data_IF_116002578106
#
_entry.id   IF_116002578106
#
_cell.length_a   1.000
_cell.length_b   1.000
_cell.length_c   1.000
_cell.angle_alpha   90.00
_cell.angle_beta   90.00
_cell.angle_gamma   90.00
#
_symmetry.space_group_name_H-M   'P 1'
#
loop_
_entity.id
_entity.type
_entity.pdbx_description
1 polymer ?
#
# COMPACT_ATOMS: atom_id res chain seq x y z
N UNK A 1 -19.87 -10.76 -12.87
CA UNK A 1 -18.64 -10.57 -11.34
C UNK A 1 -17.62 -11.49 -12.07
N UNK A 2 -16.51 -10.38 -11.90
CA UNK A 2 -15.35 -11.37 -12.24
C UNK A 2 -14.21 -10.86 -10.98
N UNK A 3 -13.11 -11.77 -10.64
CA UNK A 3 -12.53 -11.62 -9.60
C UNK A 3 -10.84 -11.06 -10.22
N UNK A 4 -10.39 -10.12 -10.09
CA UNK A 4 -9.17 -9.47 -10.04
C UNK A 4 -7.97 -10.10 -9.02
N UNK A 5 -6.73 -10.34 -9.96
CA UNK A 5 -5.81 -10.32 -8.85
C UNK A 5 -4.15 -10.07 -9.59
N UNK A 6 -3.88 -9.41 -8.85
CA UNK A 6 -2.44 -8.86 -9.02
C UNK A 6 -1.01 -9.84 -9.21
N UNK A 7 -0.25 -9.87 -10.55
CA UNK A 7 0.76 -11.32 -10.35
C UNK A 7 1.89 -10.64 -11.00
N UNK A 8 2.75 -11.13 -10.17
CA UNK A 8 4.37 -10.53 -10.53
C UNK A 8 4.88 -11.44 -11.18
N UNK A 9 5.05 -12.37 -11.59
CA UNK A 9 5.62 -13.10 -12.33
C UNK A 9 7.31 -13.50 -11.73
N UNK A 10 7.95 -14.35 -11.88
CA UNK A 10 8.95 -15.18 -11.61
C UNK A 10 9.16 -16.03 -10.33
N UNK A 11 9.83 -16.25 -9.49
CA UNK A 11 9.93 -17.22 -8.17
C UNK A 11 8.99 -16.57 -7.38
N UNK A 12 7.97 -15.24 -7.60
CA UNK A 12 7.46 -14.62 -6.22
C UNK A 12 6.06 -15.73 -6.02
N UNK A 13 5.47 -16.19 -4.93
CA UNK A 13 4.51 -16.51 -4.39
C UNK A 13 2.92 -15.96 -4.77
N UNK A 14 3.28 -14.56 -4.91
CA UNK A 14 2.15 -14.08 -5.91
C UNK A 14 2.02 -13.92 -7.23
N UNK A 15 2.61 -14.89 -7.80
CA UNK A 15 2.58 -14.87 -9.27
C UNK A 15 1.62 -15.76 -9.52
N UNK A 16 1.24 -17.31 -8.55
CA UNK A 16 0.48 -18.43 -8.90
C UNK A 16 -0.90 -18.47 -8.07
N UNK A 17 -1.10 -16.71 -7.23
CA UNK A 17 -2.49 -16.66 -6.59
C UNK A 17 -3.91 -16.77 -7.52
N UNK A 18 -3.24 -16.90 -8.34
CA UNK A 18 -4.55 -16.90 -10.12
C UNK A 18 -4.80 -18.13 -9.85
N UNK A 19 -3.56 -19.18 -10.10
CA UNK A 19 -3.94 -20.78 -10.28
C UNK A 19 -5.09 -21.14 -9.07
N UNK A 20 -4.33 -20.63 -7.64
CA UNK A 20 -5.02 -21.18 -6.61
C UNK A 20 -6.49 -20.54 -6.26
N UNK A 21 -7.17 -19.06 -6.70
CA UNK A 21 -8.10 -18.55 -7.01
C UNK A 21 -8.91 -19.03 -7.81
N UNK A 22 -8.17 -19.80 -9.08
CA UNK A 22 -9.34 -20.65 -9.97
C UNK A 22 -9.40 -22.18 -9.34
N UNK A 23 -8.39 -22.98 -8.68
CA UNK A 23 -8.60 -23.64 -8.45
C UNK A 23 -9.61 -24.10 -7.40
N UNK A 24 -9.78 -22.67 -6.10
CA UNK A 24 -10.81 -22.36 -5.03
C UNK A 24 -11.83 -22.34 -5.73
N UNK A 25 -12.11 -21.93 -6.97
CA UNK A 25 -13.31 -21.32 -7.50
C UNK A 25 -14.09 -22.50 -8.03
N UNK A 26 -13.33 -23.91 -8.72
CA UNK A 26 -13.61 -25.14 -9.20
C UNK A 26 -14.21 -25.98 -8.04
N UNK A 27 -13.48 -26.11 -6.30
CA UNK A 27 -13.93 -26.70 -5.94
C UNK A 27 -15.16 -26.37 -5.23
N UNK A 28 -15.48 -24.77 -5.87
CA UNK A 28 -16.67 -24.27 -5.22
C UNK A 28 -18.24 -24.51 -6.07
N UNK A 29 -17.53 -25.35 -7.17
CA UNK A 29 -18.65 -25.08 -7.96
C UNK A 29 -19.00 -24.12 -9.14
N UNK A 30 -18.04 -22.88 -9.28
CA UNK A 30 -18.04 -21.49 -9.30
C UNK A 30 -17.33 -21.37 -10.68
N UNK A 31 -16.92 -22.21 -11.53
CA UNK A 31 -16.00 -22.12 -12.68
C UNK A 31 -16.27 -21.58 -13.59
N UNK A 32 -17.54 -21.05 -13.50
CA UNK A 32 -17.53 -19.75 -14.67
C UNK A 32 -17.49 -18.23 -14.13
N UNK A 33 -16.91 -18.04 -13.18
CA UNK A 33 -16.58 -16.84 -12.44
C UNK A 33 -15.11 -16.35 -13.23
N UNK A 34 -15.04 -15.46 -13.98
CA UNK A 34 -13.64 -15.41 -14.48
C UNK A 34 -12.58 -14.66 -13.65
N UNK A 35 -11.64 -14.66 -13.82
CA UNK A 35 -10.06 -14.40 -13.01
C UNK A 35 -9.30 -14.29 -13.60
N UNK A 36 -9.23 -12.27 -13.45
CA UNK A 36 -8.34 -12.02 -14.48
C UNK A 36 -7.07 -10.98 -13.52
N UNK A 37 -6.17 -11.68 -14.28
CA UNK A 37 -4.68 -11.32 -14.13
C UNK A 37 -3.93 -9.67 -14.35
N UNK A 38 -3.71 -8.91 -13.34
CA UNK A 38 -3.67 -7.56 -13.47
C UNK A 38 -1.75 -8.00 -12.99
N UNK A 39 -1.25 -8.12 -14.45
CA UNK A 39 0.43 -8.64 -14.51
C UNK A 39 0.61 -7.29 -15.36
N UNK A 40 2.46 -7.09 -14.72
CA UNK A 40 3.00 -6.23 -15.92
C UNK A 40 4.01 -7.14 -16.69
N UNK A 41 3.83 -8.38 -16.79
CA UNK A 41 5.04 -9.09 -17.14
C UNK A 41 4.39 -9.81 -18.68
N UNK A 42 3.13 -9.72 -18.65
CA UNK A 42 2.76 -10.02 -19.78
C UNK A 42 2.56 -11.60 -19.68
N UNK A 43 1.97 -11.92 -18.71
CA UNK A 43 1.88 -13.22 -18.41
C UNK A 43 0.75 -14.28 -18.81
N UNK A 44 -0.57 -12.95 -18.53
CA UNK A 44 -1.56 -13.28 -18.87
C UNK A 44 -2.18 -12.25 -19.72
N UNK A 45 -2.72 -12.95 -20.74
CA UNK A 45 -3.75 -11.36 -21.60
C UNK A 45 -5.17 -11.20 -21.13
N UNK A 46 -5.80 -10.15 -20.96
CA UNK A 46 -6.98 -10.05 -20.52
C UNK A 46 -7.58 -9.25 -21.35
N UNK A 47 -8.22 -9.22 -22.58
CA UNK A 47 -9.01 -8.43 -23.32
C UNK A 47 -10.20 -7.49 -23.00
N UNK A 48 -10.21 -7.79 -21.91
CA UNK A 48 -11.42 -7.23 -21.16
C UNK A 48 -11.05 -6.24 -20.80
N UNK A 49 -9.56 -6.33 -19.93
CA UNK A 49 -8.98 -5.15 -19.21
C UNK A 49 -8.29 -4.34 -19.89
N UNK A 50 -8.98 -2.71 -19.75
CA UNK A 50 -8.08 -1.66 -20.35
C UNK A 50 -7.83 -0.99 -19.25
N UNK A 51 -6.13 -0.63 -19.33
CA UNK A 51 -5.39 0.14 -18.09
C UNK A 51 -5.79 1.70 -18.93
N UNK A 52 -6.37 2.33 -18.50
CA UNK A 52 -6.31 3.66 -18.73
C UNK A 52 -5.14 4.45 -17.92
N UNK A 53 -4.44 5.92 -18.06
CA UNK A 53 -4.16 6.68 -17.82
C UNK A 53 -5.03 6.91 -16.63
N UNK A 54 -5.92 7.43 -16.54
CA UNK A 54 -7.10 7.39 -15.12
C UNK A 54 -6.50 6.51 -14.10
N UNK A 55 -7.39 5.13 -15.00
CA UNK A 55 -6.76 4.18 -13.84
C UNK A 55 -5.73 3.86 -12.97
N UNK A 56 -4.50 3.66 -14.17
CA UNK A 56 -3.03 3.90 -13.25
C UNK A 56 -3.01 5.02 -12.44
N UNK A 57 -3.24 6.39 -12.47
CA UNK A 57 -3.02 7.35 -11.54
C UNK A 57 -4.12 6.90 -10.55
N UNK A 58 -5.06 7.16 -10.61
CA UNK A 58 -6.08 6.58 -9.41
C UNK A 58 -5.55 5.83 -8.59
N UNK A 59 -4.99 4.22 -9.15
CA UNK A 59 -4.49 3.06 -8.40
C UNK A 59 -3.12 3.42 -7.26
N UNK A 60 -2.63 4.39 -7.94
CA UNK A 60 -1.37 4.83 -7.57
C UNK A 60 -1.65 5.88 -6.29
N UNK A 61 -2.69 6.72 -6.26
CA UNK A 61 -2.92 7.41 -5.13
C UNK A 61 -4.09 6.46 -4.57
N UNK A 62 -4.45 5.92 -4.82
CA UNK A 62 -5.27 4.84 -3.63
C UNK A 62 -4.55 3.86 -2.90
N UNK A 63 -2.62 3.49 -3.26
CA UNK A 63 -1.83 2.68 -2.92
C UNK A 63 -1.50 3.97 -1.84
N UNK A 64 -1.00 4.94 -2.11
CA UNK A 64 -0.78 6.41 -1.16
C UNK A 64 -1.55 6.56 -0.22
N UNK A 65 -2.47 7.04 -0.06
CA UNK A 65 -3.80 6.90 0.65
C UNK A 65 -3.51 6.00 1.80
N UNK A 66 -3.77 4.04 0.91
CA UNK A 66 -3.47 3.03 2.08
C UNK A 66 -2.46 3.30 3.06
N UNK A 67 -1.16 3.74 2.37
CA UNK A 67 -0.12 3.54 3.37
C UNK A 67 0.25 4.96 4.01
N UNK A 68 -0.62 5.87 3.61
CA UNK A 68 -0.74 7.08 4.77
C UNK A 68 -1.29 6.55 5.99
N UNK A 69 -2.90 6.31 5.50
CA UNK A 69 -3.49 5.68 6.84
C UNK A 69 -2.81 4.46 7.65
N UNK A 70 -2.50 3.66 6.93
CA UNK A 70 -1.72 2.41 7.92
C UNK A 70 -0.50 2.99 9.17
N UNK A 71 0.18 4.34 8.35
CA UNK A 71 1.24 4.84 9.35
C UNK A 71 0.40 5.57 10.61
N UNK A 72 -0.38 6.83 10.14
CA UNK A 72 -1.12 7.53 10.98
C UNK A 72 -1.95 6.96 11.55
N UNK A 73 -2.66 6.19 11.62
CA UNK A 73 -3.55 4.87 12.36
C UNK A 73 -3.18 4.32 13.27
N UNK A 74 -2.28 3.45 12.91
CA UNK A 74 -1.07 2.33 13.81
C UNK A 74 -0.72 3.12 14.85
N UNK A 75 0.09 4.45 14.43
CA UNK A 75 0.88 5.25 14.91
C UNK A 75 -0.21 5.90 16.29
N UNK A 76 -1.45 6.77 15.83
CA UNK A 76 -1.92 7.41 17.16
C UNK A 76 -3.36 6.29 17.42
N UNK A 77 -3.77 5.26 17.12
CA UNK A 77 -4.92 4.72 17.65
C UNK A 77 -4.54 3.54 19.14
N UNK A 78 -3.29 3.14 19.36
CA UNK A 78 -3.08 2.59 20.34
C UNK A 78 -2.97 3.66 21.88
N UNK A 79 -2.75 4.77 21.39
CA UNK A 79 -2.47 6.45 22.37
C UNK A 79 -3.94 6.89 22.68
N UNK A 80 -5.12 6.93 21.85
CA UNK A 80 -6.23 7.80 21.79
C UNK A 80 -6.17 7.77 23.47
N UNK A 81 -6.60 9.43 23.75
CA UNK A 81 -7.63 9.59 24.72
C UNK A 81 -9.16 8.84 25.32
N UNK A 82 -9.47 8.68 23.72
CA UNK A 82 -11.25 8.84 23.28
C UNK A 82 -11.29 7.46 22.66
N UNK A 83 -11.19 6.21 23.07
CA UNK A 83 -11.31 5.03 22.29
C UNK A 83 -12.74 4.77 21.34
N UNK A 84 -11.55 5.05 20.34
CA UNK A 84 -12.61 4.57 18.66
C UNK A 84 -12.26 6.24 17.97
N UNK A 85 -11.43 6.86 18.65
CA UNK A 85 -11.20 8.24 18.07
C UNK A 85 -10.31 8.24 16.54
N UNK A 86 -9.76 7.47 16.46
CA UNK A 86 -8.66 7.20 15.36
C UNK A 86 -9.80 6.48 14.24
N UNK A 87 -10.30 5.26 14.47
CA UNK A 87 -11.40 4.56 13.83
C UNK A 87 -11.99 5.42 13.20
N UNK A 88 -12.86 6.20 13.81
CA UNK A 88 -14.15 7.20 13.10
C UNK A 88 -13.67 8.06 12.61
N UNK A 89 -12.46 8.57 12.56
CA UNK A 89 -12.05 9.67 11.54
C UNK A 89 -11.04 8.99 10.60
N UNK A 90 -10.24 7.50 10.52
CA UNK A 90 -10.05 6.48 9.26
C UNK A 90 -11.19 6.58 8.47
N UNK A 91 -12.05 6.42 8.91
CA UNK A 91 -13.64 5.75 8.27
C UNK A 91 -14.28 7.19 7.39
N UNK A 92 -13.81 8.20 8.08
CA UNK A 92 -14.30 9.46 7.45
C UNK A 92 -13.07 10.14 6.56
N UNK A 93 -12.22 9.92 6.70
CA UNK A 93 -10.91 10.04 5.39
C UNK A 93 -11.19 8.72 4.40
N UNK A 94 -11.45 8.01 4.73
CA UNK A 94 -11.71 6.60 3.79
C UNK A 94 -12.43 7.06 2.72
N UNK A 95 -13.93 7.52 3.45
CA UNK A 95 -15.04 8.01 2.37
C UNK A 95 -14.37 9.12 1.67
N UNK A 96 -13.94 10.31 1.92
CA UNK A 96 -13.45 11.28 1.12
C UNK A 96 -12.53 10.87 0.26
N UNK A 97 -11.17 9.92 0.22
CA UNK A 97 -10.60 9.35 -0.80
C UNK A 97 -10.85 8.69 -1.94
N UNK A 98 -12.27 7.71 -1.56
CA UNK A 98 -13.35 6.67 -2.33
C UNK A 98 -13.61 7.79 -3.35
N UNK A 99 -14.43 8.91 -2.71
CA UNK A 99 -14.98 9.79 -3.34
C UNK A 99 -14.42 10.72 -4.16
N UNK A 100 -12.91 11.06 -3.89
CA UNK A 100 -12.07 12.11 -4.81
C UNK A 100 -11.22 11.14 -5.73
N UNK A 101 -11.06 9.45 -5.53
CA UNK A 101 -10.62 8.90 -6.55
C UNK A 101 -11.91 8.31 -7.71
N UNK A 102 -12.75 8.22 -7.08
CA UNK A 102 -14.13 7.98 -8.31
C UNK A 102 -14.83 9.49 -8.63
N UNK A 103 -14.66 10.14 -8.28
CA UNK A 103 -14.94 11.65 -9.30
C UNK A 103 -16.32 12.39 -8.60
N UNK A 104 -16.94 11.64 -7.44
CA UNK A 104 -18.16 12.21 -6.64
C UNK A 104 -17.83 13.34 -5.49
N UNK A 105 -16.28 13.67 -5.38
CA UNK A 105 -15.86 15.29 -4.66
C UNK A 105 -14.88 15.34 -5.59
N UNK A 106 -14.54 17.20 -5.51
CA UNK A 106 -13.84 17.41 -6.26
C UNK A 106 -12.16 18.13 -5.26
N UNK A 107 -12.29 17.47 -4.37
CA UNK A 107 -11.24 17.27 -3.59
C UNK A 107 -9.61 17.06 -4.16
N UNK A 108 -8.96 17.63 -4.41
CA UNK A 108 -7.29 16.88 -4.69
C UNK A 108 -6.91 16.08 -3.89
N UNK A 109 -6.10 15.01 -4.61
CA UNK A 109 -5.17 14.19 -4.03
C UNK A 109 -4.28 14.56 -2.70
N UNK A 110 -3.83 15.86 -3.32
CA UNK A 110 -2.82 16.72 -2.21
C UNK A 110 -3.26 17.19 -0.97
N UNK A 111 -5.04 17.78 -0.96
CA UNK A 111 -5.73 18.23 -0.38
C UNK A 111 -5.90 17.44 1.11
N UNK A 112 -6.47 15.98 0.23
CA UNK A 112 -6.55 14.84 1.01
C UNK A 112 -5.76 14.63 1.89
N UNK A 113 -4.25 14.20 0.95
CA UNK A 113 -2.96 14.03 2.34
C UNK A 113 -2.87 14.82 3.09
N UNK A 114 -2.99 16.32 2.94
CA UNK A 114 -2.94 17.02 4.05
C UNK A 114 -4.27 17.31 5.14
N UNK A 115 -5.13 17.16 4.94
CA UNK A 115 -6.26 17.06 5.54
C UNK A 115 -6.06 15.22 6.90
N UNK A 116 -5.72 14.46 5.88
CA UNK A 116 -5.76 13.03 6.70
C UNK A 116 -4.08 13.37 7.77
N UNK A 117 -3.09 14.10 7.46
CA UNK A 117 -2.13 14.23 8.33
C UNK A 117 -2.22 14.89 9.13
N UNK A 118 -2.83 16.37 8.74
CA UNK A 118 -3.03 16.78 10.01
C UNK A 118 -4.06 16.55 11.06
N UNK A 119 -4.87 16.11 10.34
CA UNK A 119 -6.30 15.63 11.57
C UNK A 119 -6.22 14.32 12.38
N UNK A 120 -5.03 13.64 11.77
CA UNK A 120 -4.51 12.61 12.60
C UNK A 120 -3.39 13.09 13.48
N UNK A 121 -2.56 14.06 13.21
CA UNK A 121 -1.58 14.87 13.95
C UNK A 121 -2.17 15.25 15.17
N UNK A 122 -3.12 16.06 14.65
CA UNK A 122 -4.00 17.25 16.45
C UNK A 122 -5.18 16.10 17.02
N UNK A 123 -4.91 14.20 16.49
CA UNK A 123 -5.94 13.67 17.57
C UNK A 123 -5.43 13.84 18.88
N UNK A 124 -5.93 14.00 19.65
CA UNK A 124 -5.30 13.72 21.30
C UNK A 124 -5.30 12.41 21.64
N UNK A 125 -4.34 12.26 22.17
CA UNK A 125 -3.54 10.92 22.66
C UNK A 125 -3.11 11.08 24.02
N UNK A 126 -2.39 9.84 24.40
CA UNK A 126 -1.83 10.05 26.04
C UNK A 126 0.19 10.44 25.60
N UNK A 127 0.52 11.04 25.27
CA UNK A 127 1.89 11.16 25.37
C UNK A 127 3.03 10.81 26.03
N UNK A 128 2.56 10.55 27.30
CA UNK A 128 3.16 9.93 27.98
C UNK A 128 3.14 8.14 28.38
N UNK A 129 2.06 7.84 27.79
CA UNK A 129 1.98 6.37 27.51
C UNK A 129 3.31 5.82 26.20
N UNK A 130 3.78 4.76 26.59
CA UNK A 130 5.14 4.30 25.90
C UNK A 130 4.58 2.64 25.52
N UNK A 131 4.77 2.71 24.49
CA UNK A 131 4.25 1.22 23.92
C UNK A 131 5.08 0.42 22.91
N UNK A 132 5.87 -0.98 23.29
CA UNK A 132 6.73 -1.07 22.65
C UNK A 132 6.05 -1.20 21.29
N UNK A 133 7.46 -0.87 20.29
CA UNK A 133 7.04 -0.92 18.59
C UNK A 133 7.08 -2.42 17.90
N UNK A 134 6.03 -2.70 17.36
CA UNK A 134 6.75 -3.99 16.62
C UNK A 134 6.23 -4.17 15.25
N UNK A 135 7.56 -4.52 14.83
CA UNK A 135 7.63 -4.54 12.66
C UNK A 135 6.51 -5.73 12.28
N UNK A 136 5.75 -5.74 11.53
CA UNK A 136 4.72 -6.57 10.70
C UNK A 136 6.00 -6.83 9.45
N UNK A 137 6.55 -8.04 9.35
CA UNK A 137 7.33 -8.34 7.82
C UNK A 137 6.23 -9.35 7.56
N UNK A 138 6.68 -9.98 6.63
CA UNK A 138 6.20 -11.15 5.61
C UNK A 138 6.20 -11.41 4.36
N UNK A 139 5.26 -12.35 3.67
CA UNK A 139 4.85 -12.16 2.23
C UNK A 139 3.40 -11.09 2.39
N UNK A 140 3.51 -10.29 0.84
CA UNK A 140 3.10 -9.42 0.76
C UNK A 140 1.37 -10.04 0.61
N UNK A 141 0.98 -10.42 0.12
CA UNK A 141 -0.55 -10.75 0.80
C UNK A 141 -1.07 -10.78 1.75
N UNK A 142 -0.62 -11.78 2.79
CA UNK A 142 -0.31 -12.03 4.55
C UNK A 142 -0.14 -10.82 5.10
N UNK A 143 0.79 -9.99 4.43
CA UNK A 143 1.28 -8.76 5.61
C UNK A 143 0.11 -7.70 5.54
N UNK A 144 -0.32 -7.81 4.57
CA UNK A 144 -1.57 -6.43 4.03
C UNK A 144 -2.74 -6.86 4.41
N UNK A 145 -3.02 -8.39 4.29
CA UNK A 145 -4.60 -8.41 4.24
C UNK A 145 -4.89 -9.06 6.04
N UNK A 146 -5.63 -8.46 6.70
CA UNK A 146 -5.86 -8.46 8.15
C UNK A 146 -6.87 -10.09 7.99
N UNK A 147 -7.39 -10.86 7.29
CA UNK A 147 -8.06 -12.07 7.59
C UNK A 147 -6.82 -13.47 7.21
N UNK A 148 -5.76 -12.68 6.04
CA UNK A 148 -4.95 -13.66 6.03
C UNK A 148 -4.44 -13.70 6.72
N UNK A 149 -3.63 -13.08 8.06
CA UNK A 149 -2.74 -12.41 9.11
C UNK A 149 -3.87 -12.64 10.56
N UNK A 150 -4.68 -13.23 10.52
CA UNK A 150 -5.64 -13.57 11.74
C UNK A 150 -5.56 -11.85 12.57
N UNK A 151 -6.03 -10.71 11.75
CA UNK A 151 -5.81 -9.98 12.85
C UNK A 151 -5.02 -9.32 13.56
N UNK A 152 -3.59 -9.67 12.79
CA UNK A 152 -2.44 -9.31 13.22
C UNK A 152 -2.25 -7.72 14.15
N UNK A 153 -2.33 -6.72 13.79
CA UNK A 153 -2.13 -5.48 14.16
C UNK A 153 -3.21 -5.74 15.08
N UNK A 154 -4.52 -5.88 14.91
CA UNK A 154 -5.37 -5.42 16.31
C UNK A 154 -4.96 -6.64 17.20
N UNK A 155 -4.61 -7.96 17.17
CA UNK A 155 -4.10 -8.07 17.91
C UNK A 155 -2.54 -7.67 19.19
N UNK A 156 -2.02 -7.25 18.12
CA UNK A 156 -0.70 -6.42 18.94
C UNK A 156 -1.11 -5.20 19.93
N UNK A 157 -2.04 -4.82 18.97
CA UNK A 157 -2.66 -3.50 20.22
C UNK A 157 -3.33 -4.06 20.95
N UNK A 158 -4.37 -5.01 21.24
CA UNK A 158 -4.59 -5.14 21.92
C UNK A 158 -3.60 -6.09 23.18
N UNK A 159 -2.70 -6.39 22.89
CA UNK A 159 -1.35 -6.93 23.62
C UNK A 159 -0.52 -5.52 24.19
N UNK A 160 -0.90 -4.49 23.53
CA UNK A 160 -0.12 -3.21 24.91
C UNK A 160 0.87 -2.69 23.91
N UNK A 161 1.42 -3.23 22.45
CA UNK A 161 1.86 -2.86 21.12
C UNK A 161 1.85 -1.79 20.41
N UNK A 162 2.78 -1.13 19.68
CA UNK A 162 2.43 -0.93 18.62
C UNK A 162 2.93 -0.89 17.46
N UNK A 163 1.83 -1.34 16.60
CA UNK A 163 1.78 -1.79 15.48
C UNK A 163 2.79 -1.14 14.26
N UNK A 164 3.75 -1.77 13.65
CA UNK A 164 4.40 -0.64 12.72
C UNK A 164 4.61 -1.65 10.98
N UNK A 165 3.82 -1.16 10.08
CA UNK A 165 3.77 -2.23 8.67
C UNK A 165 4.31 -1.07 7.87
N UNK A 166 5.63 -1.90 7.03
CA UNK A 166 5.79 -0.79 5.97
C UNK A 166 5.24 -0.47 5.10
N UNK A 167 5.57 0.66 4.28
CA UNK A 167 4.49 0.93 3.16
C UNK A 167 4.37 0.18 1.83
N UNK A 168 3.06 -0.20 1.15
CA UNK A 168 2.80 -0.71 0.00
C UNK A 168 3.62 -0.28 -1.19
N UNK A 169 3.56 0.82 -1.37
CA UNK A 169 4.81 1.54 -2.29
C UNK A 169 6.34 1.25 -2.22
N UNK A 170 6.92 1.01 -1.17
CA UNK A 170 7.99 0.57 -0.93
C UNK A 170 8.54 -0.81 -1.59
N UNK A 171 7.54 -1.55 -1.44
CA UNK A 171 7.60 -3.14 -2.63
C UNK A 171 7.71 -2.91 -4.20
N UNK A 172 6.85 -1.66 -4.53
CA UNK A 172 6.84 -1.26 -5.66
C UNK A 172 8.41 -1.08 -5.98
N UNK A 173 9.01 0.19 -5.51
CA UNK A 173 9.87 0.90 -4.84
C UNK A 173 11.34 -0.02 -5.30
N UNK A 174 11.26 -0.92 -4.63
CA UNK A 174 12.70 -2.04 -4.20
C UNK A 174 12.47 -2.72 -5.53
N UNK A 175 10.62 -3.54 -5.83
CA UNK A 175 10.98 -3.77 -7.32
C UNK A 175 11.41 -3.51 -8.53
N UNK A 176 11.28 -1.93 -8.72
CA UNK A 176 11.66 -1.19 -10.09
C UNK A 176 13.61 -0.97 -9.19
N UNK A 177 13.79 -0.82 -8.35
CA UNK A 177 15.00 -0.53 -7.86
C UNK A 177 16.08 -1.94 -8.14
N UNK A 178 15.73 -3.47 -7.49
CA UNK A 178 16.44 -4.38 -8.32
C UNK A 178 16.63 -4.79 -9.79
N UNK A 179 15.95 -3.83 -10.83
CA UNK A 179 16.17 -3.76 -11.79
C UNK A 179 17.58 -3.26 -11.97
N UNK A 180 18.01 -2.08 -11.41
CA UNK A 180 19.11 -1.40 -11.73
C UNK A 180 20.37 -2.07 -11.12
N UNK A 181 20.28 -2.83 -10.25
CA UNK A 181 20.72 -3.61 -9.26
C UNK A 181 21.14 -4.96 -10.70
N UNK A 182 20.37 -5.94 -10.82
CA UNK A 182 20.25 -6.53 -11.90
C UNK A 182 21.32 -6.10 -13.25
N UNK A 183 21.57 -4.71 -13.49
CA UNK A 183 21.74 -4.52 -14.47
C UNK A 183 23.59 -3.85 -13.96
N UNK A 184 23.85 -3.51 -12.87
CA UNK A 184 25.38 -2.98 -12.40
C UNK A 184 26.00 -4.90 -11.97
N UNK A 185 25.20 -5.11 -11.37
CA UNK A 185 26.04 -6.76 -10.94
C UNK A 185 26.11 -7.76 -11.21
N UNK A 186 24.47 -7.98 -12.41
CA UNK A 186 24.57 -9.26 -12.92
C UNK A 186 24.31 -8.78 -14.62
N UNK A 187 25.09 -8.35 -15.18
CA UNK A 187 24.73 -7.59 -16.33
C UNK A 187 23.76 -7.99 -17.58
N UNK A 188 22.69 -7.42 -16.31
CA UNK A 188 21.14 -7.90 -17.24
C UNK A 188 20.56 -6.49 -18.02
N UNK A 189 19.76 -6.43 -18.35
CA UNK A 189 19.18 -5.47 -19.78
C UNK A 189 19.55 -3.99 -19.27
N UNK A 190 20.23 -2.95 -20.09
CA UNK A 190 20.05 -1.53 -19.87
C UNK A 190 18.84 -1.17 -19.96
N UNK A 191 17.88 -1.09 -20.96
CA UNK A 191 16.38 -1.05 -20.58
C UNK A 191 15.79 -1.33 -19.64
N UNK A 192 16.05 -2.40 -18.82
CA UNK A 192 15.64 -2.85 -17.79
C UNK A 192 15.49 -2.00 -15.99
N UNK A 193 16.88 -1.37 -16.53
CA UNK A 193 17.26 -0.23 -15.65
C UNK A 193 16.85 1.45 -15.83
N UNK A 194 16.97 1.61 -16.95
CA UNK A 194 16.06 2.70 -17.56
C UNK A 194 14.61 2.86 -16.94
N UNK A 195 13.98 1.59 -17.49
CA UNK A 195 12.50 1.52 -17.25
C UNK A 195 12.50 1.54 -15.78
N UNK A 196 13.34 0.81 -15.04
CA UNK A 196 12.99 0.68 -13.93
C UNK A 196 13.52 2.35 -12.56
N UNK A 197 14.23 3.08 -13.28
CA UNK A 197 14.34 4.19 -12.80
C UNK A 197 13.45 5.56 -13.37
N UNK A 198 12.58 5.34 -14.17
CA UNK A 198 11.65 6.11 -14.83
C UNK A 198 10.49 5.70 -13.44
N UNK A 199 10.06 4.02 -13.40
CA UNK A 199 9.14 4.10 -12.30
C UNK A 199 9.50 4.71 -11.00
N UNK A 200 10.72 4.48 -10.57
CA UNK A 200 10.66 4.77 -9.52
C UNK A 200 10.69 6.20 -9.48
N UNK A 201 11.17 6.85 -10.68
CA UNK A 201 11.10 8.58 -10.56
C UNK A 201 8.96 8.93 -10.91
N UNK A 202 8.79 8.35 -11.42
CA UNK A 202 7.02 8.20 -11.10
C UNK A 202 6.54 7.84 -9.73
N UNK A 203 6.77 6.98 -9.34
CA UNK A 203 6.04 6.72 -7.57
C UNK A 203 6.15 7.28 -6.53
N UNK A 204 7.82 8.11 -6.83
CA UNK A 204 8.58 9.00 -6.00
C UNK A 204 7.70 10.41 -5.92
N UNK A 205 7.35 10.53 -7.20
CA UNK A 205 6.81 11.86 -7.75
C UNK A 205 5.15 12.04 -6.76
N UNK A 206 4.49 10.65 -7.13
CA UNK A 206 3.01 10.58 -6.45
C UNK A 206 3.00 10.83 -4.70
N UNK A 207 4.47 10.23 -4.08
CA UNK A 207 3.91 10.24 -2.80
C UNK A 207 5.25 11.23 -2.65
N UNK A 208 5.50 12.23 -3.20
CA UNK A 208 6.50 13.36 -2.49
C UNK A 208 5.53 14.45 -1.81
N UNK A 209 4.04 14.08 -1.82
CA UNK A 209 3.19 15.27 -1.16
C UNK A 209 3.20 14.52 -0.17
N UNK A 210 2.98 13.33 0.53
CA UNK A 210 2.76 12.72 1.92
C UNK A 210 3.98 12.80 2.47
N UNK A 211 5.02 13.06 1.94
CA UNK A 211 6.22 13.02 2.66
C UNK A 211 6.82 14.22 3.21
N UNK A 212 6.32 15.25 2.63
CA UNK A 212 6.35 16.69 2.71
C UNK A 212 5.62 17.02 3.99
N UNK A 213 4.59 16.36 4.03
CA UNK A 213 3.53 16.59 4.93
C UNK A 213 3.81 16.12 6.37
N UNK A 214 3.93 14.57 6.27
CA UNK A 214 4.53 13.65 7.20
C UNK A 214 5.83 14.16 8.13
N UNK A 215 6.49 15.04 7.16
CA UNK A 215 8.09 15.76 7.92
C UNK A 215 7.52 16.74 8.71
N UNK A 216 6.11 17.74 8.42
CA UNK A 216 6.32 18.52 8.82
C UNK A 216 5.37 17.79 9.99
N UNK A 217 4.87 17.15 10.61
CA UNK A 217 4.30 16.39 11.81
C UNK A 217 4.78 16.65 12.96
N UNK A 218 4.15 15.89 14.21
CA UNK A 218 4.62 16.12 15.60
C UNK A 218 4.61 14.41 15.61
N UNK A 219 4.23 13.67 14.75
CA UNK A 219 3.52 12.66 15.65
C UNK A 219 4.18 11.48 14.45
N UNK A 220 4.32 11.82 13.20
CA UNK A 220 4.79 10.83 12.09
C UNK A 220 5.84 11.33 11.53
N UNK A 221 6.66 9.97 10.98
CA UNK A 221 8.14 10.20 10.06
C UNK A 221 7.73 10.23 8.49
N UNK A 222 8.88 10.83 8.30
CA UNK A 222 8.76 10.43 6.49
C UNK A 222 8.94 9.18 5.86
N UNK A 223 8.62 8.97 4.75
CA UNK A 223 9.37 7.69 4.62
C UNK A 223 10.69 7.92 3.94
N UNK A 224 11.07 6.86 4.40
CA UNK A 224 12.55 6.80 3.69
C UNK A 224 12.79 6.89 2.01
N UNK A 225 13.62 7.01 1.65
CA UNK A 225 13.96 7.19 -0.13
C UNK A 225 14.39 5.71 -0.06
N UNK A 226 14.14 4.77 -1.21
CA UNK A 226 14.64 3.71 -1.54
C UNK A 226 16.05 3.21 -1.55
N UNK A 227 16.64 4.46 -1.92
CA UNK A 227 18.69 4.34 -1.77
C UNK A 227 18.84 3.79 -0.93
N UNK A 228 17.99 4.68 0.24
CA UNK A 228 18.49 4.38 1.98
C UNK A 228 17.82 2.43 2.46
N UNK A 229 16.91 2.52 1.58
CA UNK A 229 15.94 1.38 2.48
C UNK A 229 16.74 -0.08 1.75
N UNK A 230 17.42 0.61 0.45
CA UNK A 230 18.59 -0.73 -0.22
C UNK A 230 19.74 -1.00 0.04
N UNK A 231 20.51 -0.36 1.01
CA UNK A 231 21.62 -0.36 1.32
C UNK A 231 21.48 -1.36 2.56
#
# INVERSE_FOLDING_TARGET
VAIAMTQTGGGCRATNYIGFIRRALQNAGMHQIPVVSINAAGLESNPGLKFTPKLLIGAMQAIVYGDVFMRVLYRMRPYEIYPGSANRLHKYWQQVCIDSITGKNRNSFKKNIQGIIRDFDQLPIDENLKKPRVGIVGEILVKFSPSANNYLVDLLEKEGAEAVMPDLLDFFLYSAYNSNFKYEKLGKSKKGAIMGNAAIKALEAVRKTARKELEKSRHFHPQAKIEELAR
#
